data_IF_312693174464
#
_entry.id   IF_312693174464
#
_cell.length_a   1.000
_cell.length_b   1.000
_cell.length_c   1.000
_cell.angle_alpha   90.00
_cell.angle_beta   90.00
_cell.angle_gamma   90.00
#
_symmetry.space_group_name_H-M   'P 1'
#
loop_
_entity.id
_entity.type
_entity.pdbx_description
1 polymer ?
#
# COMPACT_ATOMS: atom_id res chain seq x y z
N UNK A 1 22.71 -18.37 -6.69
CA UNK A 1 21.66 -17.51 -5.99
C UNK A 1 21.08 -16.78 -5.83
N UNK A 2 19.93 -16.34 -6.44
CA UNK A 2 19.15 -14.92 -6.23
C UNK A 2 18.75 -15.09 -5.19
N UNK A 3 19.55 -14.16 -3.76
CA UNK A 3 18.20 -13.89 -2.97
C UNK A 3 17.84 -12.78 -2.62
N UNK A 4 16.61 -12.95 -2.25
CA UNK A 4 15.68 -12.22 -2.07
C UNK A 4 15.58 -11.69 -0.53
N UNK A 5 16.24 -10.35 -0.38
CA UNK A 5 16.73 -9.79 1.06
C UNK A 5 15.67 -8.69 1.61
N UNK A 6 14.76 -8.99 2.92
CA UNK A 6 14.26 -8.02 3.58
C UNK A 6 14.90 -6.92 4.52
N UNK A 7 16.05 -7.29 4.70
CA UNK A 7 16.84 -6.10 5.02
C UNK A 7 16.45 -4.76 4.85
N UNK A 8 17.12 -4.96 3.21
CA UNK A 8 16.47 -3.13 2.70
C UNK A 8 15.32 -2.58 2.52
N UNK A 9 13.98 -3.57 1.90
CA UNK A 9 12.64 -3.12 2.07
C UNK A 9 12.56 -2.58 3.57
N UNK A 10 13.24 -3.49 4.35
CA UNK A 10 12.70 -3.30 5.68
C UNK A 10 13.19 -1.83 6.50
N UNK A 11 14.55 -1.51 6.27
CA UNK A 11 15.03 -0.16 6.22
C UNK A 11 14.25 0.97 5.75
N UNK A 12 13.94 0.87 4.46
CA UNK A 12 12.84 1.80 3.87
C UNK A 12 11.42 1.96 4.09
N UNK A 13 10.76 1.02 4.96
CA UNK A 13 9.47 1.25 5.63
C UNK A 13 9.78 1.80 6.89
N UNK A 14 11.00 1.64 7.83
CA UNK A 14 11.61 2.19 9.24
C UNK A 14 11.69 4.10 8.71
N UNK A 15 12.65 4.25 7.57
CA UNK A 15 12.64 5.90 7.07
C UNK A 15 11.39 6.45 6.86
N UNK A 16 10.96 5.68 5.84
CA UNK A 16 9.23 5.95 5.67
C UNK A 16 8.43 6.43 6.43
N UNK A 17 8.28 5.73 7.49
CA UNK A 17 7.53 5.79 8.61
C UNK A 17 8.17 7.02 9.70
N UNK A 18 9.31 7.28 9.77
CA UNK A 18 10.34 8.05 10.21
C UNK A 18 9.80 10.07 9.43
N UNK A 19 10.03 9.97 8.54
CA UNK A 19 9.60 10.85 7.38
C UNK A 19 7.94 11.44 7.28
N UNK A 20 7.14 10.22 7.37
CA UNK A 20 6.00 10.77 7.56
C UNK A 20 5.47 11.50 9.35
N UNK A 21 6.42 11.02 10.15
CA UNK A 21 6.35 11.49 11.41
C UNK A 21 6.79 12.75 11.59
N UNK A 22 7.87 13.10 11.04
CA UNK A 22 8.39 14.75 10.76
C UNK A 22 7.43 15.06 9.91
N UNK A 23 6.87 14.73 8.92
CA UNK A 23 6.17 15.30 7.96
C UNK A 23 4.71 16.23 9.08
N UNK A 24 4.48 14.99 9.92
CA UNK A 24 2.89 15.39 10.74
C UNK A 24 3.59 16.23 11.62
N UNK A 25 4.81 15.86 12.25
CA UNK A 25 5.51 16.96 13.68
C UNK A 25 5.70 18.79 12.98
N UNK A 26 5.71 18.72 12.15
CA UNK A 26 6.15 20.08 10.88
C UNK A 26 4.79 20.47 10.99
N UNK A 27 3.38 19.81 10.33
CA UNK A 27 2.31 20.39 10.15
C UNK A 27 1.78 20.81 11.61
N UNK A 28 1.57 20.20 12.82
CA UNK A 28 1.58 19.77 13.98
C UNK A 28 2.01 21.47 14.33
N UNK A 29 3.50 21.52 14.50
CA UNK A 29 4.45 22.37 15.73
C UNK A 29 4.47 24.36 14.80
N UNK A 30 3.55 24.31 13.48
CA UNK A 30 3.43 25.44 12.74
C UNK A 30 2.73 26.38 13.94
N UNK A 31 3.30 27.27 14.65
CA UNK A 31 2.88 28.04 15.41
C UNK A 31 2.87 29.20 14.59
N UNK A 32 3.04 29.78 13.16
CA UNK A 32 3.02 30.88 12.73
C UNK A 32 2.60 30.98 11.46
N UNK A 33 1.35 30.08 10.97
CA UNK A 33 0.84 30.86 9.50
C UNK A 33 -0.64 31.38 9.83
N UNK A 34 -0.44 32.55 8.76
CA UNK A 34 -1.72 33.62 9.24
C UNK A 34 -2.55 32.83 9.36
N UNK A 35 -4.11 33.98 9.72
CA UNK A 35 -5.02 33.09 9.73
C UNK A 35 -6.28 32.31 9.01
N UNK A 36 -6.33 31.38 8.50
CA UNK A 36 -6.83 30.73 7.45
C UNK A 36 -8.12 31.42 6.78
N UNK A 37 -7.77 32.27 6.03
CA UNK A 37 -9.00 33.14 4.80
C UNK A 37 -9.42 31.79 4.75
N UNK A 38 -11.08 31.71 5.13
CA UNK A 38 -11.86 30.89 4.48
C UNK A 38 -12.27 30.73 3.09
N UNK A 39 -11.76 29.60 2.67
CA UNK A 39 -11.43 29.04 1.31
C UNK A 39 -10.48 29.04 0.23
N UNK A 40 -9.16 29.30 1.28
CA UNK A 40 -7.58 28.99 0.25
C UNK A 40 -7.29 27.57 1.10
N UNK A 41 -6.26 27.12 0.24
CA UNK A 41 -6.06 25.70 0.36
C UNK A 41 -4.91 26.05 1.07
N UNK A 42 -4.50 25.33 2.09
CA UNK A 42 -3.66 25.01 3.19
C UNK A 42 -1.95 25.43 2.03
N UNK A 43 -1.40 26.42 2.34
CA UNK A 43 0.03 26.08 1.22
C UNK A 43 1.20 24.91 2.35
N UNK A 44 1.22 23.78 1.65
CA UNK A 44 2.09 23.16 2.33
C UNK A 44 3.48 23.69 2.13
N UNK A 45 4.30 23.85 3.00
CA UNK A 45 6.26 24.18 2.84
C UNK A 45 6.47 23.20 1.90
N UNK A 46 7.12 23.07 0.61
CA UNK A 46 8.64 22.75 0.23
C UNK A 46 9.05 21.66 1.00
N UNK A 47 9.30 22.11 2.10
CA UNK A 47 9.75 20.56 3.16
C UNK A 47 9.11 19.76 3.35
N UNK A 48 7.65 20.30 4.11
CA UNK A 48 6.57 19.09 4.02
C UNK A 48 6.16 17.87 2.80
N UNK A 49 6.26 18.99 1.62
CA UNK A 49 5.98 17.97 -0.09
C UNK A 49 7.52 16.80 -0.24
N UNK A 50 8.45 17.74 0.04
CA UNK A 50 9.66 16.99 0.10
C UNK A 50 9.32 15.77 1.47
N UNK A 51 9.52 15.91 2.32
CA UNK A 51 8.99 14.33 3.22
C UNK A 51 8.14 13.69 3.17
N UNK A 52 6.74 14.11 2.72
CA UNK A 52 5.81 13.00 2.23
C UNK A 52 6.41 12.46 0.46
N UNK A 53 7.03 13.08 -0.14
CA UNK A 53 6.90 12.56 -1.57
C UNK A 53 8.34 11.44 -1.23
N UNK A 54 9.35 11.94 -0.38
CA UNK A 54 10.67 10.51 -0.04
C UNK A 54 9.68 10.17 1.03
N UNK A 55 9.44 10.20 1.91
CA UNK A 55 8.52 8.99 2.10
C UNK A 55 7.73 8.15 1.68
N UNK A 56 6.78 8.91 0.86
CA UNK A 56 6.25 7.73 0.14
C UNK A 56 6.76 6.82 -1.11
N UNK A 57 7.87 7.46 -1.77
CA UNK A 57 8.94 6.79 -2.65
C UNK A 57 9.41 5.16 -1.52
N UNK A 58 9.92 5.65 -0.58
CA UNK A 58 10.44 4.56 0.31
C UNK A 58 9.39 3.70 0.76
N UNK A 59 8.07 4.36 1.02
CA UNK A 59 6.69 3.25 1.73
C UNK A 59 6.91 2.16 0.67
N UNK A 60 6.60 2.78 -0.68
CA UNK A 60 5.96 1.97 -1.96
C UNK A 60 7.21 0.95 -2.26
N UNK A 61 8.95 1.32 -2.51
CA UNK A 61 9.56 1.21 -2.85
C UNK A 61 9.83 -1.15 -1.53
N UNK A 62 10.00 -0.49 -0.15
CA UNK A 62 9.97 -0.84 0.86
C UNK A 62 9.14 -2.35 1.00
N UNK A 63 7.41 -1.75 0.54
CA UNK A 63 6.43 -2.40 0.46
C UNK A 63 6.49 -3.27 -0.44
N UNK A 64 6.38 -2.66 -1.61
CA UNK A 64 6.91 -4.43 -2.72
C UNK A 64 7.59 -4.80 -2.53
N UNK A 65 9.28 -4.47 -2.08
CA UNK A 65 10.07 -5.46 -1.55
C UNK A 65 9.69 -6.43 -0.59
N UNK A 66 8.88 -6.10 0.44
CA UNK A 66 8.70 -7.31 1.16
C UNK A 66 7.34 -7.86 1.10
N UNK A 67 6.62 -7.68 -0.19
CA UNK A 67 5.65 -8.04 -0.79
C UNK A 67 6.22 -9.38 -1.59
N UNK A 68 7.12 -9.43 -2.54
CA UNK A 68 8.14 -9.54 -3.47
C UNK A 68 8.30 -11.02 -2.36
N UNK A 69 9.32 -10.99 -1.41
CA UNK A 69 9.95 -11.55 -0.53
C UNK A 69 8.60 -12.90 -0.24
N UNK A 70 7.46 -11.89 0.42
CA UNK A 70 6.37 -13.03 0.59
C UNK A 70 6.22 -13.83 0.13
N UNK A 71 5.64 -13.40 -1.53
CA UNK A 71 5.09 -13.78 -2.74
C UNK A 71 6.03 -14.75 -3.28
N UNK A 72 7.37 -14.84 -3.64
CA UNK A 72 8.46 -15.40 -3.83
C UNK A 72 9.21 -16.26 -3.50
N UNK A 73 9.52 -15.94 -2.08
CA UNK A 73 10.10 -16.50 -0.93
C UNK A 73 11.55 -15.96 -0.70
N UNK A 74 12.11 -16.16 0.03
CA UNK A 74 13.80 -15.61 0.36
C UNK A 74 15.15 -15.91 -0.79
N UNK A 75 14.44 -17.13 -1.31
CA UNK A 75 15.07 -18.17 -2.79
C UNK A 75 14.70 -17.87 -3.58
N UNK A 76 14.98 -17.55 -5.05
CA UNK A 76 14.64 -18.01 -6.29
C UNK A 76 15.15 -18.94 -6.86
N UNK A 77 14.47 -20.44 -6.51
CA UNK A 77 14.22 -21.75 -6.88
C UNK A 77 14.26 -22.32 -8.13
N UNK A 78 14.52 -22.12 -9.05
CA UNK A 78 14.12 -21.96 -10.67
C UNK A 78 13.48 -23.22 -10.85
N UNK A 79 12.16 -23.31 -11.47
CA UNK A 79 11.33 -24.01 -11.95
C UNK A 79 9.96 -23.57 -11.89
N UNK A 80 9.06 -24.48 -11.92
CA UNK A 80 7.71 -24.90 -12.04
C UNK A 80 7.19 -24.73 -10.29
N UNK A 81 6.72 -24.22 -10.00
CA UNK A 81 6.45 -23.98 -8.43
C UNK A 81 4.14 -24.03 -8.38
N UNK A 82 4.06 -25.43 -8.14
CA UNK A 82 2.41 -25.83 -7.73
C UNK A 82 1.78 -24.90 -6.72
N UNK A 83 0.92 -24.34 -6.81
CA UNK A 83 0.36 -23.86 -5.72
C UNK A 83 -0.03 -24.64 -4.19
N UNK A 84 0.41 -24.46 -3.33
CA UNK A 84 0.07 -25.59 -2.01
C UNK A 84 -1.31 -25.25 -1.97
N UNK A 85 -2.43 -26.63 -2.38
CA UNK A 85 -3.73 -26.32 -2.22
C UNK A 85 -3.92 -26.19 -0.58
N UNK A 86 -4.30 -25.03 -0.14
CA UNK A 86 -4.85 -25.00 0.97
C UNK A 86 -6.61 -24.48 1.25
N UNK A 87 -7.33 -24.56 2.35
CA UNK A 87 -8.56 -24.22 2.48
C UNK A 87 -8.56 -22.85 3.28
N UNK A 88 -7.41 -22.60 3.88
CA UNK A 88 -7.47 -21.07 4.99
C UNK A 88 -7.48 -20.15 3.54
N UNK A 89 -6.92 -20.28 2.35
CA UNK A 89 -6.66 -19.00 1.57
C UNK A 89 -7.94 -18.43 1.24
N UNK A 90 -8.72 -19.56 0.73
CA UNK A 90 -10.08 -19.84 -0.11
C UNK A 90 -11.02 -19.12 1.14
N UNK A 91 -11.19 -19.49 2.38
CA UNK A 91 -12.04 -18.74 3.37
C UNK A 91 -11.80 -17.67 3.63
N UNK A 92 -10.50 -17.10 3.73
CA UNK A 92 -9.94 -15.73 3.36
C UNK A 92 -10.28 -14.78 1.88
N UNK A 93 -10.34 -15.28 0.91
CA UNK A 93 -10.90 -14.83 -0.19
C UNK A 93 -11.91 -14.67 -0.70
N UNK A 94 -13.37 -14.88 0.63
CA UNK A 94 -14.64 -15.71 0.52
C UNK A 94 -15.09 -14.21 1.97
N UNK A 95 -14.20 -14.40 2.69
CA UNK A 95 -14.53 -13.41 3.99
C UNK A 95 -14.14 -12.03 3.79
N UNK A 96 -13.28 -11.91 2.99
CA UNK A 96 -12.67 -10.45 1.58
C UNK A 96 -13.48 -9.99 1.12
N UNK A 97 -13.74 -10.77 0.09
CA UNK A 97 -15.24 -10.37 -0.80
C UNK A 97 -16.73 -10.01 0.07
N UNK A 98 -16.88 -10.75 0.87
CA UNK A 98 -18.10 -10.22 1.44
C UNK A 98 -17.51 -9.23 2.34
N UNK A 99 -16.65 -8.84 2.98
CA UNK A 99 -16.16 -7.29 3.38
C UNK A 99 -16.11 -6.31 2.31
N UNK A 100 -15.70 -6.57 1.22
CA UNK A 100 -15.45 -5.43 0.31
C UNK A 100 -16.86 -5.45 -0.09
N UNK A 101 -18.03 -6.18 -0.35
CA UNK A 101 -19.26 -5.95 -0.68
C UNK A 101 -19.98 -5.01 0.30
N UNK A 102 -19.57 -5.32 1.74
CA UNK A 102 -20.18 -4.40 2.63
C UNK A 102 -19.90 -3.28 2.65
N UNK A 103 -18.50 -3.14 2.13
CA UNK A 103 -17.90 -1.78 2.38
C UNK A 103 -18.51 -1.10 1.46
N UNK A 104 -18.59 -2.13 -0.05
CA UNK A 104 -19.16 -0.71 -1.21
C UNK A 104 -20.28 -0.72 -0.87
N UNK A 105 -21.02 -1.07 -0.43
CA UNK A 105 -22.64 -0.76 0.27
C UNK A 105 -22.78 0.35 1.05
N UNK A 106 -22.20 0.31 1.88
CA UNK A 106 -21.80 1.07 2.93
C UNK A 106 -21.16 2.50 2.80
N UNK A 107 -20.14 2.87 1.58
CA UNK A 107 -19.63 3.87 0.78
C UNK A 107 -20.53 4.69 0.34
N UNK A 108 -21.56 3.63 -0.62
CA UNK A 108 -22.36 4.16 -1.41
C UNK A 108 -23.53 5.08 -0.12
N UNK A 109 -23.88 4.42 0.78
CA UNK A 109 -24.92 5.02 1.72
C UNK A 109 -23.91 5.98 2.40
N UNK A 110 -22.26 6.29 2.70
CA UNK A 110 -22.16 7.53 2.58
C UNK A 110 -22.25 8.54 1.76
N UNK A 111 -21.88 8.10 0.59
CA UNK A 111 -22.47 9.49 -0.67
C UNK A 111 -23.56 9.79 -0.92
N UNK A 112 -24.65 9.01 -0.77
CA UNK A 112 -26.00 9.37 -0.09
C UNK A 112 -26.26 10.10 0.70
N UNK A 113 -26.04 10.03 1.88
CA UNK A 113 -26.08 10.58 2.98
C UNK A 113 -25.29 12.22 2.97
N UNK A 114 -24.46 11.93 2.41
CA UNK A 114 -23.50 13.16 1.65
C UNK A 114 -24.40 14.42 0.92
N UNK A 115 -24.79 13.93 0.03
CA UNK A 115 -25.78 14.61 -0.94
C UNK A 115 -27.06 15.27 -0.15
N UNK A 116 -27.79 14.25 0.60
CA UNK A 116 -28.97 14.83 1.31
C UNK A 116 -28.66 15.29 2.03
N UNK A 117 -27.97 15.62 3.06
CA UNK A 117 -27.62 16.52 4.28
C UNK A 117 -26.75 17.53 4.12
N UNK A 118 -26.01 17.56 2.60
CA UNK A 118 -25.13 18.84 2.90
C UNK A 118 -23.75 18.77 3.08
N UNK A 119 -23.90 18.02 3.91
CA UNK A 119 -22.44 17.47 4.98
C UNK A 119 -21.65 16.10 4.46
N UNK A 120 -20.41 16.93 3.92
CA UNK A 120 -19.23 15.99 3.41
C UNK A 120 -18.19 15.57 4.18
N UNK A 121 -18.23 14.33 4.74
CA UNK A 121 -17.48 13.65 5.66
C UNK A 121 -16.47 13.17 5.09
N UNK A 122 -15.44 14.03 4.52
CA UNK A 122 -14.62 13.73 3.03
C UNK A 122 -13.54 12.41 4.01
N UNK A 123 -12.94 12.97 4.88
CA UNK A 123 -12.18 11.52 5.77
C UNK A 123 -12.54 10.28 4.99
N UNK A 124 -14.05 10.35 5.96
CA UNK A 124 -14.90 9.17 6.11
C UNK A 124 -14.45 8.68 4.71
N UNK A 125 -14.79 9.25 4.18
CA UNK A 125 -15.13 8.89 2.27
C UNK A 125 -13.87 8.11 2.08
N UNK A 126 -13.00 9.14 2.04
CA UNK A 126 -11.41 8.48 1.71
C UNK A 126 -10.73 7.47 2.37
N UNK A 127 -10.82 6.83 3.50
CA UNK A 127 -10.89 5.90 4.18
C UNK A 127 -11.37 4.75 4.06
N UNK A 128 -12.97 4.69 3.97
CA UNK A 128 -13.55 3.83 3.30
C UNK A 128 -13.06 3.39 1.85
N UNK A 129 -12.90 4.06 1.15
CA UNK A 129 -12.33 3.66 -0.04
C UNK A 129 -10.83 3.43 0.23
N UNK A 130 -9.90 3.69 0.22
CA UNK A 130 -8.73 2.71 0.77
C UNK A 130 -8.96 1.92 1.35
N UNK A 131 -9.79 1.79 2.31
CA UNK A 131 -10.03 0.17 3.00
C UNK A 131 -10.35 -1.00 2.07
N UNK A 132 -11.41 -0.39 0.70
CA UNK A 132 -11.63 -1.30 -0.03
C UNK A 132 -10.40 -1.31 -1.28
N UNK A 133 -9.43 -0.62 -1.69
CA UNK A 133 -8.21 -0.57 -2.42
C UNK A 133 -7.37 -1.94 -1.59
N UNK A 134 -7.22 -1.59 -0.41
CA UNK A 134 -6.51 -2.34 0.23
C UNK A 134 -6.68 -4.30 0.04
N UNK A 135 -8.33 -4.18 0.47
CA UNK A 135 -9.11 -5.66 0.04
C UNK A 135 -8.50 -6.13 -0.54
N UNK A 136 -9.00 -5.38 -2.03
CA UNK A 136 -8.82 -5.46 -3.48
C UNK A 136 -7.21 -6.57 -3.87
N UNK A 137 -6.33 -5.27 -2.97
CA UNK A 137 -4.54 -5.80 -3.39
C UNK A 137 -4.23 -6.94 -2.53
N UNK A 138 -4.99 -7.16 -1.35
CA UNK A 138 -4.79 -8.70 -0.63
C UNK A 138 -5.71 -9.77 -0.95
N UNK A 139 -6.66 -9.50 -1.67
CA UNK A 139 -7.39 -10.13 -2.42
C UNK A 139 -6.70 -10.70 -3.81
N UNK A 140 -6.10 -10.07 -4.39
CA UNK A 140 -4.98 -9.61 -5.84
C UNK A 140 -3.63 -10.62 -5.19
N UNK A 141 -3.36 -10.23 -3.75
CA UNK A 141 -2.11 -10.92 -3.33
C UNK A 141 -2.27 -12.49 -3.21
N UNK A 142 -3.48 -13.03 -2.70
CA UNK A 142 -3.57 -14.27 -2.15
C UNK A 142 -4.08 -14.97 -3.37
N UNK A 143 -4.75 -14.47 -4.47
CA UNK A 143 -4.80 -15.41 -5.81
C UNK A 143 -3.29 -15.38 -6.27
N UNK A 144 -2.85 -14.44 -6.43
CA UNK A 144 -1.44 -14.99 -7.29
C UNK A 144 -0.84 -15.68 -6.34
N UNK A 145 -0.81 -15.63 -5.33
CA UNK A 145 0.58 -16.50 -4.00
C UNK A 145 -0.37 -17.82 -3.96
N UNK A 146 -1.40 -18.35 -3.80
CA UNK A 146 -2.07 -19.64 -3.69
C UNK A 146 -3.08 -20.19 -4.92
N UNK A 147 -3.30 -19.51 -5.80
CA UNK A 147 -4.00 -20.41 -7.40
C UNK A 147 -3.38 -20.26 -8.26
N UNK A 148 -2.25 -19.52 -8.55
CA UNK A 148 -1.25 -19.11 -9.79
C UNK A 148 -0.20 -20.01 -9.60
N UNK A 149 0.15 -20.53 -10.95
CA UNK A 149 1.45 -21.51 -11.05
C UNK A 149 2.27 -20.79 -10.93
N UNK A 150 3.86 -20.73 -10.23
CA UNK A 150 4.78 -19.51 -10.08
C UNK A 150 5.61 -20.63 -11.09
N UNK A 151 6.71 -19.70 -12.25
CA UNK A 151 7.55 -20.41 -13.07
C UNK A 151 8.60 -19.21 -12.97
N UNK A 152 9.29 -19.84 -12.02
CA UNK A 152 10.57 -18.68 -12.16
C UNK A 152 11.62 -18.88 -13.03
N UNK A 153 11.92 -18.16 -14.32
CA UNK A 153 12.85 -18.41 -15.08
C UNK A 153 13.91 -17.76 -14.28
N UNK A 154 15.39 -18.33 -14.06
CA UNK A 154 16.89 -17.74 -14.27
C UNK A 154 16.94 -17.69 -15.64
N UNK A 155 16.90 -16.52 -16.43
CA UNK A 155 17.58 -16.21 -17.47
C UNK A 155 19.28 -15.71 -16.63
N UNK A 156 20.46 -16.19 -17.64
CA UNK A 156 21.69 -15.22 -17.45
C UNK A 156 21.53 -14.47 -17.77
N UNK A 157 22.20 -13.54 -16.83
CA UNK A 157 22.12 -11.98 -17.29
C UNK A 157 23.93 -11.98 -18.23
N UNK A 158 23.44 -11.99 -19.19
CA UNK A 158 24.63 -11.45 -20.35
C UNK A 158 24.52 -10.38 -20.48
N UNK A 159 24.85 -9.62 -19.35
CA UNK A 159 24.84 -7.88 -19.53
C UNK A 159 26.85 -7.29 -19.29
N UNK A 160 26.98 -6.92 -20.13
CA UNK A 160 28.52 -6.57 -20.24
C UNK A 160 28.92 -5.53 -19.08
N UNK A 161 27.55 -4.97 -18.64
CA UNK A 161 27.50 -3.96 -17.41
C UNK A 161 27.01 -4.66 -16.39
N UNK A 162 27.81 -4.33 -14.79
CA UNK A 162 27.54 -4.90 -13.53
C UNK A 162 26.42 -4.86 -12.39
N UNK A 163 25.27 -3.80 -13.30
CA UNK A 163 24.30 -3.76 -12.88
C UNK A 163 23.19 -4.02 -13.87
#
# INVERSE_FOLDING_TARGET
MYRNDAVVPYFALVFSAALFLMAYLNTTNRVNEPPVIAGAPHAMSVGTIGLLAFGMVLFIYGFIGLLSRWLEGSELRPGVHDPEPSTAPTVAGVILSILLVVLSGFFVRVLIYSNSTGNNPTALQGGLFAAMMLIIALLLAIYKKFFIKEEVLAESEKSDFPW
#
